data_IF_397113381329
#
_entry.id   IF_397113381329
#
_cell.length_a   1.000
_cell.length_b   1.000
_cell.length_c   1.000
_cell.angle_alpha   90.00
_cell.angle_beta   90.00
_cell.angle_gamma   90.00
#
_symmetry.space_group_name_H-M   'P 1'
#
loop_
_entity.id
_entity.type
_entity.pdbx_description
1 polymer ?
#
# COMPACT_ATOMS: atom_id res chain seq x y z
N UNK A 1 14.40 -3.17 25.72
CA UNK A 1 13.05 -2.95 24.24
C UNK A 1 12.96 -3.20 23.55
N UNK A 2 12.98 -4.98 23.73
CA UNK A 2 12.54 -5.81 22.27
C UNK A 2 11.57 -6.41 22.30
N UNK A 3 10.48 -5.84 22.94
CA UNK A 3 9.24 -6.04 22.21
C UNK A 3 8.17 -4.73 21.96
N UNK A 4 8.97 -3.95 22.46
CA UNK A 4 7.53 -2.47 22.52
C UNK A 4 7.45 -2.09 20.58
N UNK A 5 8.35 -2.03 19.87
CA UNK A 5 8.76 -2.13 18.66
C UNK A 5 7.34 -3.20 17.93
N UNK A 6 7.51 -3.95 18.11
CA UNK A 6 6.67 -5.36 18.00
C UNK A 6 5.72 -5.37 18.06
N UNK A 7 4.92 -4.96 19.39
CA UNK A 7 3.99 -4.58 19.71
C UNK A 7 3.66 -3.55 19.04
N UNK A 8 3.79 -2.29 18.92
CA UNK A 8 3.58 -1.02 18.45
C UNK A 8 3.32 -1.33 17.15
N UNK A 9 3.60 -1.93 16.43
CA UNK A 9 3.29 -2.01 14.49
C UNK A 9 2.36 -3.55 15.02
N UNK A 10 2.43 -4.48 15.39
CA UNK A 10 1.34 -5.27 15.53
C UNK A 10 0.00 -4.42 15.83
N UNK A 11 0.09 -3.90 17.22
CA UNK A 11 -1.09 -2.86 17.28
C UNK A 11 -1.56 -1.91 16.10
N UNK A 12 -0.58 -1.25 15.01
CA UNK A 12 -1.21 -0.44 14.10
C UNK A 12 -1.60 -1.28 13.15
N UNK A 13 -1.56 -2.59 12.88
CA UNK A 13 -1.80 -3.40 11.89
C UNK A 13 -3.37 -3.98 12.16
N UNK A 14 -3.43 -3.99 13.40
CA UNK A 14 -4.50 -4.53 13.83
C UNK A 14 -5.72 -3.48 13.41
N UNK A 15 -5.65 -2.02 14.34
CA UNK A 15 -6.05 -0.70 13.61
C UNK A 15 -6.48 -0.88 12.07
N UNK A 16 -5.60 -1.01 11.39
CA UNK A 16 -5.64 -0.87 10.05
C UNK A 16 -6.87 -2.16 9.47
N UNK A 17 -6.29 -3.29 9.63
CA UNK A 17 -7.38 -4.37 9.57
C UNK A 17 -8.69 -4.09 9.86
N UNK A 18 -9.29 -3.37 11.10
CA UNK A 18 -10.29 -3.08 11.49
C UNK A 18 -10.80 -2.01 10.62
N UNK A 19 -10.26 -0.95 9.93
CA UNK A 19 -10.52 -0.14 9.44
C UNK A 19 -11.00 -0.40 8.08
N UNK A 20 -10.01 -1.15 7.09
CA UNK A 20 -10.45 -1.79 6.09
C UNK A 20 -11.65 -2.56 6.31
N UNK A 21 -11.70 -3.54 7.53
CA UNK A 21 -13.08 -4.61 7.45
C UNK A 21 -14.21 -3.75 7.48
N UNK A 22 -14.35 -2.59 8.14
CA UNK A 22 -15.57 -2.04 8.25
C UNK A 22 -15.60 -0.91 7.26
N UNK A 23 -15.16 -0.44 6.86
CA UNK A 23 -15.14 1.06 6.14
C UNK A 23 -14.34 0.76 4.21
N UNK A 24 -14.01 -0.33 4.24
CA UNK A 24 -13.65 -0.53 2.68
C UNK A 24 -14.37 -1.81 2.17
N UNK A 25 -14.94 -1.37 0.69
CA UNK A 25 -15.37 -1.89 -0.43
C UNK A 25 -14.85 -2.06 -1.27
N UNK A 26 -14.86 -2.72 -2.39
CA UNK A 26 -14.51 -3.09 -4.07
C UNK A 26 -14.96 -2.31 -4.06
N UNK A 27 -14.30 -1.22 -5.24
CA UNK A 27 -15.24 -0.41 -6.15
C UNK A 27 -15.82 -1.55 -7.68
N UNK A 28 -17.18 -0.86 -7.79
CA UNK A 28 -18.42 -1.26 -8.27
C UNK A 28 -17.70 -2.17 -9.29
N UNK A 29 -16.63 -1.90 -10.38
CA UNK A 29 -15.98 -2.52 -11.33
C UNK A 29 -15.14 -3.55 -11.22
N UNK A 30 -14.73 -3.76 -9.86
CA UNK A 30 -13.69 -4.93 -9.22
C UNK A 30 -14.59 -5.57 -8.67
N UNK A 31 -15.83 -5.76 -8.44
CA UNK A 31 -16.52 -6.18 -7.52
C UNK A 31 -17.04 -8.09 -8.07
N UNK A 32 -16.11 -8.72 -7.63
CA UNK A 32 -16.80 -10.31 -7.95
C UNK A 32 -17.93 -10.92 -7.77
N UNK A 33 -18.42 -10.35 -7.10
CA UNK A 33 -20.37 -10.39 -6.90
C UNK A 33 -20.83 -10.10 -8.13
N UNK A 34 -20.80 -9.20 -8.62
CA UNK A 34 -21.56 -8.41 -9.74
C UNK A 34 -21.30 -9.13 -11.22
N UNK A 35 -22.53 -9.75 -11.68
CA UNK A 35 -22.62 -10.63 -12.59
C UNK A 35 -22.04 -10.31 -14.38
N UNK A 36 -22.31 -8.76 -14.05
CA UNK A 36 -21.31 -8.48 -15.44
C UNK A 36 -19.91 -8.11 -15.49
N UNK A 37 -19.33 -8.39 -14.16
CA UNK A 37 -18.08 -8.77 -14.51
C UNK A 37 -17.44 -10.52 -14.74
N UNK A 38 -17.89 -11.39 -14.98
CA UNK A 38 -18.47 -12.45 -15.37
C UNK A 38 -17.53 -12.86 -16.75
N UNK A 39 -16.81 -13.84 -16.88
CA UNK A 39 -16.01 -13.57 -18.33
C UNK A 39 -17.18 -14.40 -19.21
N UNK A 40 -18.33 -14.98 -18.76
CA UNK A 40 -19.27 -15.65 -19.72
C UNK A 40 -20.24 -14.47 -20.40
N UNK A 41 -19.75 -14.19 -21.78
CA UNK A 41 -20.83 -13.44 -22.64
C UNK A 41 -22.42 -13.71 -22.16
N UNK A 42 -22.45 -15.27 -22.01
CA UNK A 42 -24.01 -15.71 -21.42
C UNK A 42 -24.72 -14.99 -20.40
N UNK A 43 -23.64 -14.60 -19.18
CA UNK A 43 -24.22 -14.15 -18.29
C UNK A 43 -23.86 -12.50 -18.00
N UNK A 44 -23.61 -11.58 -18.95
CA UNK A 44 -23.26 -10.06 -19.03
C UNK A 44 -21.87 -10.11 -18.87
N UNK A 45 -21.15 -10.59 -19.44
CA UNK A 45 -19.98 -10.64 -19.53
C UNK A 45 -19.25 -9.62 -19.90
N UNK A 46 -18.38 -8.24 -20.23
CA UNK A 46 -17.84 -7.31 -20.73
C UNK A 46 -16.48 -7.94 -21.05
N UNK A 47 -15.76 -7.69 -22.09
CA UNK A 47 -14.74 -8.25 -22.86
C UNK A 47 -13.21 -7.96 -22.05
N UNK A 48 -12.78 -8.78 -21.16
CA UNK A 48 -11.37 -8.53 -20.24
C UNK A 48 -10.87 -7.34 -20.60
N UNK A 49 -10.94 -6.78 -21.78
CA UNK A 49 -10.00 -5.84 -22.56
C UNK A 49 -10.84 -4.50 -22.06
N UNK A 50 -11.88 -4.29 -22.02
CA UNK A 50 -12.29 -2.94 -21.28
C UNK A 50 -12.67 -3.02 -19.86
N UNK A 51 -12.33 -3.93 -18.85
CA UNK A 51 -11.99 -3.88 -17.70
C UNK A 51 -10.45 -2.90 -17.05
N UNK A 52 -10.72 -1.96 -16.49
CA UNK A 52 -9.92 -0.99 -15.72
C UNK A 52 -8.88 -1.96 -15.45
N UNK A 53 -9.40 -2.84 -14.75
CA UNK A 53 -8.27 -3.84 -13.56
C UNK A 53 -7.24 -4.55 -14.69
N UNK A 54 -7.86 -5.71 -15.65
CA UNK A 54 -7.37 -6.00 -16.59
C UNK A 54 -5.75 -5.30 -17.32
N UNK A 55 -6.16 -4.16 -17.47
CA UNK A 55 -5.45 -2.81 -18.52
C UNK A 55 -4.42 -2.35 -17.85
N UNK A 56 -4.70 -1.94 -16.08
CA UNK A 56 -3.45 -1.11 -15.15
C UNK A 56 -2.92 -2.34 -14.36
N UNK A 57 -3.17 -3.83 -14.58
CA UNK A 57 -2.64 -4.61 -13.67
C UNK A 57 -1.22 -4.63 -13.75
N UNK A 58 -0.51 -4.97 -14.84
CA UNK A 58 0.70 -4.92 -15.08
C UNK A 58 1.35 -3.65 -15.09
N UNK A 59 0.64 -2.56 -15.36
CA UNK A 59 1.55 -1.25 -14.50
C UNK A 59 1.53 -1.22 -13.39
N UNK A 60 0.76 -1.63 -12.32
CA UNK A 60 0.94 -2.21 -10.97
C UNK A 60 1.86 -3.15 -10.32
N UNK A 61 1.60 -4.29 -11.17
CA UNK A 61 2.98 -4.81 -10.57
C UNK A 61 4.37 -4.50 -10.92
N UNK A 62 4.38 -3.48 -12.00
CA UNK A 62 5.99 -3.50 -12.64
C UNK A 62 6.44 -2.34 -11.26
N UNK A 63 5.63 -1.65 -10.87
CA UNK A 63 5.54 -0.41 -9.78
C UNK A 63 5.74 -1.04 -8.08
N UNK A 64 4.87 -1.83 -8.25
CA UNK A 64 5.14 -2.82 -6.78
C UNK A 64 7.01 -3.40 -6.80
N UNK A 65 7.18 -4.24 -7.90
CA UNK A 65 8.45 -4.59 -8.02
C UNK A 65 9.60 -4.01 -8.18
N UNK A 66 9.38 -2.64 -8.47
CA UNK A 66 10.25 -1.88 -7.98
C UNK A 66 10.42 -1.17 -6.93
N UNK A 67 9.11 -1.29 -6.03
CA UNK A 67 9.53 -0.64 -4.78
C UNK A 67 9.54 -1.39 -3.61
N UNK A 68 9.08 -2.96 -3.96
CA UNK A 68 9.59 -3.62 -2.60
C UNK A 68 11.19 -4.82 -2.81
N UNK A 69 11.08 -4.36 -3.95
CA UNK A 69 12.43 -5.54 -4.49
C UNK A 69 13.63 -4.87 -5.12
N UNK A 70 12.79 -3.59 -6.02
CA UNK A 70 14.08 -2.84 -6.34
C UNK A 70 14.61 -1.79 -5.46
N UNK A 71 14.13 -1.07 -4.67
CA UNK A 71 14.51 -0.61 -3.66
C UNK A 71 15.34 -1.28 -2.59
N UNK A 72 14.30 -2.39 -2.19
CA UNK A 72 14.99 -2.98 -1.05
C UNK A 72 15.80 -3.76 -1.39
N UNK A 73 16.29 -3.95 -2.49
CA UNK A 73 17.54 -4.06 -3.08
C UNK A 73 18.59 -3.33 -2.51
N UNK A 74 18.72 -1.46 -3.34
CA UNK A 74 19.16 -0.82 -2.81
C UNK A 74 19.95 -0.93 -1.47
N UNK A 75 19.54 -1.04 -0.40
CA UNK A 75 19.29 -0.80 0.54
C UNK A 75 20.52 -2.22 1.36
N UNK A 76 19.94 -3.20 0.59
CA UNK A 76 20.78 -4.57 0.55
C UNK A 76 22.75 -3.81 0.60
N UNK A 77 22.84 -3.13 -0.36
CA UNK A 77 24.46 -2.57 -0.59
C UNK A 77 25.01 -2.33 0.62
N UNK A 78 24.15 -2.06 1.61
CA UNK A 78 24.87 -1.78 3.07
C UNK A 78 25.46 -2.51 3.77
N UNK A 79 26.61 -2.82 3.85
CA UNK A 79 27.68 -3.84 4.29
C UNK A 79 26.96 -4.29 5.87
N UNK A 80 26.60 -2.95 6.74
CA UNK A 80 26.08 -3.53 8.24
C UNK A 80 24.93 -3.33 8.77
N UNK A 81 24.08 -3.15 7.20
CA UNK A 81 22.65 -3.37 7.93
C UNK A 81 21.61 -3.41 6.41
N UNK A 82 22.55 -4.35 5.87
CA UNK A 82 21.35 -4.63 4.35
C UNK A 82 19.97 -5.76 5.32
N UNK A 83 19.97 -6.57 6.07
CA UNK A 83 19.10 -7.65 6.39
C UNK A 83 18.15 -6.68 7.22
N UNK A 84 18.42 -5.21 7.44
CA UNK A 84 17.93 -4.16 8.50
C UNK A 84 17.15 -3.47 7.29
N UNK A 85 17.48 -3.02 6.47
CA UNK A 85 17.22 -2.54 5.57
C UNK A 85 16.04 -2.57 4.35
N UNK A 86 16.63 -4.08 3.81
CA UNK A 86 15.61 -4.37 3.36
C UNK A 86 14.61 -4.93 4.00
N UNK A 87 14.89 -5.61 5.32
CA UNK A 87 13.17 -5.95 5.78
C UNK A 87 12.17 -4.34 6.34
N UNK A 88 13.45 -3.25 7.12
CA UNK A 88 12.09 -1.91 6.88
C UNK A 88 11.78 -1.26 5.79
N UNK A 89 12.33 -1.43 4.84
CA UNK A 89 11.92 -1.32 2.91
C UNK A 89 10.54 -1.86 3.09
N UNK A 90 10.81 -3.31 3.02
CA UNK A 90 9.41 -4.15 2.72
C UNK A 90 7.90 -3.11 4.24
N UNK A 91 8.78 -3.50 5.23
CA UNK A 91 7.71 -2.83 6.40
C UNK A 91 6.56 -1.37 5.99
N UNK A 92 7.36 -0.74 5.45
CA UNK A 92 7.33 0.75 5.17
C UNK A 92 6.89 0.72 3.94
N UNK A 93 7.37 0.04 3.33
CA UNK A 93 6.56 0.09 2.10
C UNK A 93 4.43 -0.49 2.03
N UNK A 94 4.63 -1.25 2.77
CA UNK A 94 3.42 -2.00 2.88
C UNK A 94 2.65 -1.27 4.20
N UNK A 95 2.65 -0.36 4.94
CA UNK A 95 2.59 0.47 5.84
C UNK A 95 1.75 1.86 4.94
N UNK A 96 2.87 2.22 4.31
CA UNK A 96 2.69 3.69 3.11
C UNK A 96 1.35 3.27 2.30
N UNK A 97 1.54 1.84 1.65
CA UNK A 97 0.65 2.34 0.62
C UNK A 97 -1.03 1.86 1.37
N UNK A 98 -1.15 1.05 2.68
CA UNK A 98 -2.24 1.06 3.28
C UNK A 98 -2.75 2.21 3.86
N UNK A 99 -1.58 3.04 3.98
CA UNK A 99 -2.18 4.47 5.30
C UNK A 99 -2.47 5.54 4.15
N UNK A 100 -1.76 5.24 3.23
CA UNK A 100 -2.28 6.28 1.96
C UNK A 100 -3.54 6.01 1.39
N UNK A 101 -4.43 4.90 1.09
CA UNK A 101 -5.35 4.75 0.62
C UNK A 101 -6.67 5.10 1.55
N UNK A 102 -6.59 4.57 3.68
CA UNK A 102 -7.21 5.45 4.02
C UNK A 102 -6.82 7.00 3.93
N UNK A 103 -6.16 7.50 4.18
CA UNK A 103 -6.05 8.97 4.06
C UNK A 103 -6.10 9.82 2.81
N UNK A 104 -6.03 8.87 1.87
CA UNK A 104 -6.42 9.77 0.57
C UNK A 104 -8.54 9.84 0.65
N UNK A 105 -8.57 8.60 1.11
CA UNK A 105 -9.98 8.53 0.88
C UNK A 105 -10.99 9.04 2.00
N UNK A 106 -10.42 9.40 3.68
CA UNK A 106 -11.14 10.47 4.17
C UNK A 106 -11.83 11.26 3.63
N UNK A 107 -11.15 12.40 2.83
CA UNK A 107 -12.10 13.49 2.05
C UNK A 107 -13.11 13.20 0.81
N UNK A 108 -13.03 12.15 0.43
CA UNK A 108 -13.86 11.56 -0.74
C UNK A 108 -14.43 10.54 -0.29
N UNK A 109 -14.92 10.27 1.16
CA UNK A 109 -16.04 9.49 1.22
C UNK A 109 -17.45 9.79 0.53
N UNK A 110 -17.93 8.69 -0.16
CA UNK A 110 -18.99 8.90 -0.51
C UNK A 110 -20.08 7.88 -0.04
N UNK A 111 -21.07 8.12 0.52
CA UNK A 111 -21.88 7.38 1.60
C UNK A 111 -20.90 6.58 3.16
N UNK A 112 -19.97 7.16 3.48
CA UNK A 112 -18.91 6.94 4.57
C UNK A 112 -18.52 5.29 4.06
N UNK A 113 -18.25 4.94 3.33
CA UNK A 113 -17.76 3.82 2.64
C UNK A 113 -16.27 4.49 1.44
N UNK A 114 -15.32 3.01 1.52
CA UNK A 114 -14.57 3.53 0.27
C UNK A 114 -14.38 2.44 -0.28
N UNK A 115 -14.19 2.92 -1.36
CA UNK A 115 -14.57 2.32 -2.30
C UNK A 115 -12.74 1.96 -3.39
N UNK A 116 -12.10 0.66 -3.31
CA UNK A 116 -10.80 0.36 -3.65
C UNK A 116 -10.91 0.09 -5.23
N UNK A 117 -10.18 0.84 -6.20
CA UNK A 117 -9.91 0.29 -6.88
C UNK A 117 -8.63 0.23 -7.63
N UNK A 118 -8.07 -0.31 -8.87
CA UNK A 118 -6.74 -0.58 -8.92
C UNK A 118 -6.00 0.77 -9.02
N UNK A 119 -6.84 2.12 -9.27
CA UNK A 119 -6.03 3.12 -9.45
C UNK A 119 -5.71 4.00 -8.22
N UNK A 120 -6.32 2.91 -6.77
CA UNK A 120 -6.36 3.31 -5.66
C UNK A 120 -4.61 2.92 -5.00
N UNK A 121 -4.78 1.51 -5.36
CA UNK A 121 -3.66 0.98 -5.15
C UNK A 121 -2.39 1.31 -6.07
N UNK A 122 -2.60 1.82 -7.20
CA UNK A 122 -1.32 2.26 -7.94
C UNK A 122 -0.97 4.00 -7.05
N UNK A 123 -2.57 4.93 -6.99
CA UNK A 123 -1.76 5.84 -6.11
C UNK A 123 -1.30 5.66 -4.60
N UNK A 124 -1.42 4.38 -4.00
CA UNK A 124 -0.56 4.04 -3.14
C UNK A 124 0.66 3.47 -2.86
N UNK A 125 1.39 3.03 -3.86
CA UNK A 125 2.17 2.93 -4.21
C UNK A 125 3.27 3.74 -4.34
N UNK A 126 2.83 5.24 -5.35
CA UNK A 126 3.38 6.28 -5.35
C UNK A 126 3.82 6.84 -4.55
N UNK A 127 2.60 6.95 -3.18
CA UNK A 127 3.10 7.31 -2.17
C UNK A 127 4.33 6.40 -1.04
N UNK A 128 4.19 4.80 -1.27
CA UNK A 128 5.25 4.14 -0.47
C UNK A 128 6.38 4.36 -1.40
N UNK A 129 6.75 4.73 -2.62
CA UNK A 129 7.87 5.21 -3.26
C UNK A 129 8.30 6.83 -2.82
N UNK A 130 7.68 7.51 -2.12
CA UNK A 130 7.89 8.46 -1.50
C UNK A 130 8.16 8.07 -0.08
N UNK A 131 7.65 7.62 0.84
CA UNK A 131 8.14 7.02 2.07
C UNK A 131 9.39 5.94 1.80
N UNK A 132 9.78 5.60 1.16
CA UNK A 132 10.76 4.75 0.82
C UNK A 132 12.21 5.14 0.42
N UNK A 133 11.76 6.39 -0.75
CA UNK A 133 12.88 6.95 -0.84
C UNK A 133 13.14 7.52 0.58
N UNK A 134 11.99 8.36 1.17
CA UNK A 134 12.89 9.42 2.30
C UNK A 134 13.38 8.63 3.56
N UNK A 135 12.86 7.54 3.44
CA UNK A 135 13.51 6.69 4.26
C UNK A 135 15.10 6.46 4.34
N UNK A 136 15.65 6.21 3.00
CA UNK A 136 16.74 6.44 2.56
C UNK A 136 17.78 7.39 3.05
N UNK A 137 17.50 8.37 3.26
CA UNK A 137 17.51 9.92 3.48
C UNK A 137 17.86 9.90 5.25
N UNK A 138 17.34 9.18 6.18
CA UNK A 138 17.07 8.91 7.33
C UNK A 138 17.93 7.67 8.18
N UNK A 139 18.07 6.88 6.99
CA UNK A 139 18.62 5.64 7.19
C UNK A 139 19.24 4.93 8.10
N UNK A 140 19.80 4.10 9.21
CA UNK A 140 20.76 4.19 9.70
C UNK A 140 21.03 5.43 11.48
N UNK A 141 20.72 6.12 11.35
CA UNK A 141 20.83 7.32 11.94
C UNK A 141 19.19 7.33 13.09
N UNK A 142 18.56 6.80 12.56
CA UNK A 142 16.78 6.83 13.71
C UNK A 142 16.63 5.60 13.81
N UNK A 143 15.69 5.28 15.26
CA UNK A 143 15.46 4.36 15.80
C UNK A 143 14.10 3.56 14.75
N UNK A 144 14.16 1.83 14.58
CA UNK A 144 12.95 1.20 13.82
C UNK A 144 11.36 2.17 13.95
N UNK A 145 10.81 2.53 15.48
CA UNK A 145 9.68 2.94 15.62
C UNK A 145 9.87 4.38 15.32
N UNK A 146 10.80 5.00 15.50
CA UNK A 146 10.93 6.80 14.87
C UNK A 146 10.57 6.91 13.21
N UNK A 147 11.33 5.55 12.94
CA UNK A 147 10.94 5.61 11.19
C UNK A 147 9.43 4.68 11.04
N UNK A 148 9.16 4.13 11.33
CA UNK A 148 7.17 4.17 11.32
C UNK A 148 6.38 5.16 11.83
N UNK A 149 6.85 5.92 12.60
CA UNK A 149 6.49 7.07 13.04
C UNK A 149 6.39 8.23 11.46
N UNK A 150 7.92 8.89 11.50
CA UNK A 150 7.88 9.66 10.57
C UNK A 150 7.05 8.87 9.01
N UNK A 151 7.07 7.89 8.65
CA UNK A 151 6.54 7.22 7.79
C UNK A 151 4.72 8.20 7.70
N UNK A 152 4.33 7.46 8.75
CA UNK A 152 3.02 7.95 8.40
C UNK A 152 2.82 9.49 9.15
N UNK A 153 3.49 10.34 9.25
CA UNK A 153 3.28 11.27 9.17
C UNK A 153 3.67 11.81 7.75
N UNK A 154 4.55 11.58 6.93
CA UNK A 154 4.80 11.71 5.88
C UNK A 154 3.73 11.70 4.48
N UNK A 155 3.62 10.09 4.98
CA UNK A 155 2.57 9.63 4.15
C UNK A 155 1.08 10.71 4.20
N UNK A 156 0.85 11.08 5.55
CA UNK A 156 -0.50 11.69 5.73
C UNK A 156 -0.20 13.38 4.86
N UNK A 157 0.86 13.79 4.79
CA UNK A 157 1.10 15.39 3.87
C UNK A 157 1.34 15.36 2.47
N UNK A 158 2.18 13.64 1.72
CA UNK A 158 1.95 13.09 0.68
C UNK A 158 0.37 13.15 -0.05
N UNK A 159 -0.21 12.80 0.89
CA UNK A 159 -1.61 12.39 0.08
C UNK A 159 -2.84 13.41 0.33
#
# INVERSE_FOLDING_TARGET
MRGKFGIAVTLLQVIFILIYAFIVEYGDDLDAGNPIHNKDPQKGGQDPKDNSLSRYYPMFQDINAMIFIGVGLLYAFLRKYGYMGMGMNLLIAAISMEWSIITKNIWNMNNGKIKIDIFSLIKGEFAAASAVIALGAIFGKVNPLQIVIFTLIEVFFYT
#
